data_IF_180681301067
#
_entry.id   IF_180681301067
#
_cell.length_a   1.000
_cell.length_b   1.000
_cell.length_c   1.000
_cell.angle_alpha   90.00
_cell.angle_beta   90.00
_cell.angle_gamma   90.00
#
_symmetry.space_group_name_H-M   'P 1'
#
loop_
_entity.id
_entity.type
_entity.pdbx_description
1 polymer ?
#
# COMPACT_ATOMS: atom_id res chain seq x y z
N UNK A 1 1.32 -6.59 -5.61
CA UNK A 1 2.26 -6.16 -4.59
C UNK A 1 1.63 -6.04 -3.14
N UNK A 2 2.66 -7.05 -2.07
CA UNK A 2 1.90 -7.12 -0.67
C UNK A 2 2.55 -6.53 0.29
N UNK A 3 2.51 -5.39 1.19
CA UNK A 3 3.07 -4.59 2.13
C UNK A 3 2.23 -5.38 3.74
N UNK A 4 3.21 -5.26 4.82
CA UNK A 4 2.40 -5.76 5.88
C UNK A 4 3.01 -4.17 6.69
N UNK A 5 1.61 -4.59 8.19
CA UNK A 5 1.65 -3.11 8.94
C UNK A 5 3.07 -3.12 10.35
N UNK A 6 3.94 -4.29 9.72
CA UNK A 6 4.79 -4.60 10.37
C UNK A 6 6.74 -4.47 9.42
N UNK A 7 6.31 -3.49 9.10
CA UNK A 7 8.03 -3.73 7.75
C UNK A 7 8.84 -2.99 8.49
N UNK A 8 9.56 -3.76 8.70
CA UNK A 8 10.97 -3.15 9.85
C UNK A 8 11.92 -2.04 8.82
N UNK A 9 11.94 -2.19 7.51
CA UNK A 9 12.92 -1.49 6.83
C UNK A 9 12.13 0.04 6.84
N UNK A 10 10.57 -0.33 6.94
CA UNK A 10 10.43 1.70 7.25
C UNK A 10 10.06 2.07 8.74
N UNK A 11 9.98 1.44 9.29
CA UNK A 11 10.77 1.29 11.20
C UNK A 11 12.10 1.75 10.78
N UNK A 12 12.69 1.60 10.84
CA UNK A 12 13.93 1.37 10.91
C UNK A 12 14.66 2.69 10.17
N UNK A 13 13.93 2.89 8.61
CA UNK A 13 13.82 3.85 8.00
C UNK A 13 13.54 5.88 9.25
N UNK A 14 12.04 5.67 9.43
CA UNK A 14 12.25 6.21 10.52
C UNK A 14 12.60 6.75 11.92
N UNK A 15 13.46 5.84 12.51
CA UNK A 15 14.48 6.28 13.25
C UNK A 15 15.62 6.34 13.24
N UNK A 16 16.08 6.83 12.08
CA UNK A 16 16.96 7.51 11.58
C UNK A 16 17.54 6.23 10.72
N UNK A 17 18.31 6.36 9.54
CA UNK A 17 18.47 5.18 8.43
C UNK A 17 20.24 5.81 7.93
N UNK A 18 20.65 7.06 8.68
CA UNK A 18 21.81 7.50 7.85
C UNK A 18 23.02 6.73 8.21
N UNK A 19 23.31 5.79 9.15
CA UNK A 19 23.90 4.74 9.31
C UNK A 19 24.35 3.55 8.60
N UNK A 20 22.99 3.33 8.13
CA UNK A 20 22.92 2.19 6.67
C UNK A 20 23.37 2.32 5.58
N UNK A 21 24.08 0.80 4.99
CA UNK A 21 24.49 0.74 3.88
C UNK A 21 23.80 1.19 2.54
N UNK A 22 24.41 2.30 1.61
CA UNK A 22 24.17 2.73 0.70
C UNK A 22 23.71 2.08 -0.56
N UNK A 23 23.33 0.76 -0.25
CA UNK A 23 22.26 0.18 -0.78
C UNK A 23 21.05 -0.27 -0.56
N UNK A 24 20.91 -0.54 0.69
CA UNK A 24 19.29 0.13 1.42
C UNK A 24 18.91 1.46 1.00
N UNK A 25 19.87 2.48 1.24
CA UNK A 25 19.75 4.15 1.15
C UNK A 25 19.17 3.67 0.24
N UNK A 26 20.08 3.62 -0.96
CA UNK A 26 19.29 3.74 -2.78
C UNK A 26 18.11 3.12 -2.69
N UNK A 27 17.79 1.98 -2.15
CA UNK A 27 16.25 1.20 -2.34
C UNK A 27 15.09 2.29 -1.30
N UNK A 28 15.45 3.05 -0.72
CA UNK A 28 14.57 3.28 0.42
C UNK A 28 14.55 4.88 0.11
N UNK A 29 15.15 5.32 -0.83
CA UNK A 29 15.30 6.74 -1.21
C UNK A 29 13.90 7.22 -1.91
N UNK A 30 12.89 5.85 -2.72
CA UNK A 30 11.64 6.48 -3.21
C UNK A 30 10.85 6.81 -2.16
N UNK A 31 10.83 6.95 -0.40
CA UNK A 31 10.00 6.75 0.49
C UNK A 31 10.47 8.16 1.04
N UNK A 32 11.93 8.98 0.55
CA UNK A 32 11.89 10.17 1.06
C UNK A 32 10.82 11.58 1.06
N UNK A 33 10.47 11.39 0.00
CA UNK A 33 9.38 12.58 -0.16
C UNK A 33 7.85 12.05 0.53
N UNK A 34 7.64 10.74 0.29
CA UNK A 34 6.60 10.42 0.98
C UNK A 34 6.61 10.80 2.71
N UNK A 35 7.77 10.62 3.49
CA UNK A 35 8.07 10.90 4.71
C UNK A 35 8.19 12.02 4.92
N UNK A 36 9.01 12.80 4.19
CA UNK A 36 8.72 14.59 4.23
C UNK A 36 7.89 15.06 4.55
N UNK A 37 6.39 14.65 3.75
CA UNK A 37 5.33 14.67 3.53
C UNK A 37 4.51 14.88 4.84
N UNK A 38 5.09 13.83 5.54
CA UNK A 38 4.18 13.31 6.64
C UNK A 38 5.17 13.76 7.73
N UNK A 39 6.66 14.69 7.72
CA UNK A 39 6.96 14.65 8.88
C UNK A 39 7.12 16.26 9.35
N UNK A 40 6.19 16.61 8.79
CA UNK A 40 5.70 18.49 9.02
C UNK A 40 4.67 18.16 10.48
N UNK A 41 3.88 17.26 10.62
CA UNK A 41 3.39 17.04 12.57
C UNK A 41 4.03 16.20 12.96
N UNK A 42 3.49 15.52 14.47
CA UNK A 42 3.98 14.87 15.32
C UNK A 42 3.52 13.33 14.47
N UNK A 43 4.93 12.61 14.43
CA UNK A 43 4.74 11.09 14.42
C UNK A 43 3.56 10.61 14.86
N UNK A 44 2.58 9.95 14.62
CA UNK A 44 1.57 9.58 14.98
C UNK A 44 1.84 7.91 14.48
N UNK A 45 1.33 6.85 15.45
CA UNK A 45 0.91 5.64 14.90
C UNK A 45 0.29 5.09 13.69
N UNK A 46 -0.33 5.92 13.53
CA UNK A 46 -1.14 5.80 11.96
C UNK A 46 -0.08 6.37 10.77
N UNK A 47 1.05 6.93 10.91
CA UNK A 47 1.68 7.57 9.89
C UNK A 47 2.68 6.22 9.13
N UNK A 48 2.57 5.57 10.02
CA UNK A 48 3.82 4.06 9.55
C UNK A 48 2.83 3.63 8.61
N UNK A 49 1.35 3.19 9.03
CA UNK A 49 0.44 2.46 7.87
C UNK A 49 0.15 3.23 6.62
N UNK A 50 0.35 4.52 6.82
CA UNK A 50 0.17 5.81 5.28
C UNK A 50 1.45 5.57 4.46
N UNK A 51 2.84 5.46 4.95
CA UNK A 51 3.95 5.35 4.20
C UNK A 51 3.65 4.29 3.65
N UNK A 52 3.52 3.25 4.27
CA UNK A 52 3.14 1.64 3.56
C UNK A 52 2.60 1.90 2.62
N UNK A 53 0.92 2.45 2.67
CA UNK A 53 0.01 2.63 1.60
C UNK A 53 0.81 3.22 0.30
N UNK A 54 1.35 4.32 0.90
CA UNK A 54 1.95 4.92 -0.11
C UNK A 54 3.11 4.22 -1.10
N UNK A 55 3.57 3.60 -0.05
CA UNK A 55 5.10 2.61 -0.75
C UNK A 55 4.07 1.65 -2.26
N UNK A 56 3.25 1.11 -1.46
CA UNK A 56 2.14 0.30 -2.34
C UNK A 56 1.73 0.88 -3.79
N UNK A 57 1.26 1.81 -3.81
CA UNK A 57 1.01 3.11 -4.75
C UNK A 57 1.95 2.95 -5.72
N UNK A 58 3.10 3.60 -4.79
CA UNK A 58 4.54 3.94 -5.77
C UNK A 58 4.93 2.81 -6.39
N UNK A 59 4.63 1.16 -6.44
CA UNK A 59 5.40 0.16 -6.83
C UNK A 59 4.09 -0.29 -7.41
N UNK A 60 2.97 -0.04 -7.62
CA UNK A 60 2.38 -0.12 -8.69
C UNK A 60 1.89 0.92 -9.70
N UNK A 61 2.50 1.94 -9.40
CA UNK A 61 2.39 2.87 -9.92
C UNK A 61 3.80 2.79 -11.04
N UNK A 62 5.27 2.33 -10.63
CA UNK A 62 5.88 1.85 -11.52
C UNK A 62 6.00 0.11 -12.81
N UNK A 63 5.10 -0.44 -12.04
CA UNK A 63 4.82 -1.65 -12.75
C UNK A 63 3.69 -1.33 -14.16
N UNK A 64 2.63 -0.31 -13.41
CA UNK A 64 1.95 -0.05 -14.52
C UNK A 64 2.55 0.65 -15.95
N UNK A 65 3.93 1.73 -14.89
CA UNK A 65 4.16 2.27 -16.49
C UNK A 65 5.03 1.16 -17.41
N UNK A 66 6.04 0.36 -16.56
CA UNK A 66 6.49 -0.75 -17.48
C UNK A 66 5.54 -1.88 -18.22
N UNK A 67 4.56 -2.24 -18.03
CA UNK A 67 3.51 -3.17 -18.64
C UNK A 67 1.91 -2.37 -18.53
N UNK A 68 2.34 -1.35 -19.26
CA UNK A 68 1.05 -0.87 -19.93
C UNK A 68 0.48 -1.57 -20.29
N UNK A 69 1.12 -1.88 -21.68
CA UNK A 69 0.39 -2.39 -22.92
C UNK A 69 -0.34 -3.70 -22.95
N UNK A 70 0.02 -4.43 -21.62
CA UNK A 70 -0.26 -5.95 -21.16
C UNK A 70 -1.68 -5.38 -20.72
N UNK A 71 -1.77 -4.42 -19.58
CA UNK A 71 -3.05 -4.05 -18.88
C UNK A 71 -3.91 -3.45 -19.31
N UNK A 72 -3.42 -2.65 -20.66
CA UNK A 72 -4.82 -1.72 -20.95
C UNK A 72 -5.31 -3.05 -22.53
N UNK A 73 -4.43 -3.68 -23.19
CA UNK A 73 -4.98 -5.51 -23.39
C UNK A 73 -5.98 -6.08 -22.60
N UNK A 74 -6.09 -6.11 -21.31
CA UNK A 74 -6.35 -6.73 -20.41
C UNK A 74 -5.95 -8.09 -20.11
N UNK A 75 -4.96 -8.02 -20.04
CA UNK A 75 -4.05 -9.19 -19.98
C UNK A 75 -3.03 -9.25 -18.49
N UNK A 76 -3.39 -8.43 -17.97
CA UNK A 76 -2.53 -8.05 -16.87
C UNK A 76 -3.23 -7.49 -16.12
N UNK A 77 -3.05 -7.79 -14.68
CA UNK A 77 -4.06 -7.03 -13.66
C UNK A 77 -2.69 -6.68 -12.14
N UNK A 78 -2.41 -5.55 -11.90
CA UNK A 78 -1.76 -5.10 -10.43
C UNK A 78 -2.37 -5.05 -9.54
N UNK A 79 -2.38 -5.90 -8.45
CA UNK A 79 -3.38 -5.49 -7.39
C UNK A 79 -1.85 -5.42 -6.16
N UNK A 80 -2.35 -4.05 -5.29
CA UNK A 80 -1.38 -3.92 -3.92
C UNK A 80 -2.73 -4.05 -2.48
N UNK A 81 -2.14 -4.95 -2.24
CA UNK A 81 -2.88 -5.92 -0.71
C UNK A 81 -2.19 -5.12 0.41
N UNK A 82 -2.51 -5.30 1.57
CA UNK A 82 -2.13 -4.66 2.74
C UNK A 82 -1.89 -5.82 3.85
N UNK A 83 -1.24 -6.37 4.43
CA UNK A 83 -1.28 -7.59 5.33
C UNK A 83 -1.70 -6.99 6.48
N UNK A 84 -2.37 -6.89 7.32
CA UNK A 84 -3.02 -6.30 8.46
C UNK A 84 -3.04 -6.90 9.85
N UNK A 85 -1.44 -7.40 10.46
CA UNK A 85 -1.33 -7.84 11.43
C UNK A 85 -1.91 -7.37 12.88
N UNK A 86 -2.03 -5.76 12.62
CA UNK A 86 -2.29 -4.84 13.76
C UNK A 86 -3.99 -4.53 13.69
N UNK A 87 -4.46 -4.79 13.13
CA UNK A 87 -5.73 -4.62 12.70
C UNK A 87 -6.03 -3.03 12.53
N UNK A 88 -5.14 -2.36 11.54
CA UNK A 88 -4.96 -0.82 11.83
C UNK A 88 -6.48 -0.19 10.69
N UNK A 89 -6.71 -1.23 10.11
CA UNK A 89 -7.95 -0.63 9.29
C UNK A 89 -9.20 -1.42 10.10
N UNK A 90 -9.61 -1.57 11.09
CA UNK A 90 -10.58 -2.14 11.80
C UNK A 90 -11.25 -3.02 10.63
N UNK A 91 -10.49 -3.88 10.07
CA UNK A 91 -11.40 -5.37 9.23
C UNK A 91 -11.26 -6.31 10.21
N UNK A 92 -10.62 -6.54 11.08
CA UNK A 92 -9.77 -7.43 11.67
C UNK A 92 -8.06 -8.24 11.72
N UNK A 93 -7.62 -8.66 13.14
CA UNK A 93 -6.14 -8.94 12.84
C UNK A 93 -5.89 -9.87 11.98
N UNK A 94 -4.87 -9.45 11.14
CA UNK A 94 -4.70 -10.75 10.33
C UNK A 94 -5.14 -10.72 8.63
N UNK A 95 -6.27 -9.60 8.16
CA UNK A 95 -6.55 -9.89 6.83
C UNK A 95 -5.73 -8.98 6.37
N UNK A 96 -6.25 -9.18 4.89
CA UNK A 96 -5.68 -8.44 3.57
C UNK A 96 -6.73 -7.51 3.06
N UNK A 97 -5.76 -5.92 3.10
CA UNK A 97 -7.16 -5.53 2.52
C UNK A 97 -6.44 -5.01 1.37
N UNK A 98 -7.33 -5.05 0.25
CA UNK A 98 -6.76 -4.75 -1.18
C UNK A 98 -7.06 -2.94 -1.25
N UNK A 99 -6.29 -2.49 -1.31
CA UNK A 99 -5.82 -0.57 -1.37
C UNK A 99 -5.44 -0.51 -2.73
N UNK A 100 -5.35 -0.99 -3.58
CA UNK A 100 -5.08 -0.39 -5.07
C UNK A 100 -5.44 -1.27 -6.25
N UNK A 101 -5.93 -0.90 -7.74
CA UNK A 101 -5.33 -2.01 -8.65
C UNK A 101 -5.49 -1.19 -9.38
N UNK A 102 -4.96 -1.38 -10.43
CA UNK A 102 -4.08 -0.79 -11.32
C UNK A 102 -4.27 1.06 -11.21
N UNK A 103 -3.85 1.04 -10.34
CA UNK A 103 -3.98 3.18 -9.75
C UNK A 103 -4.95 3.52 -9.60
N UNK A 104 -6.04 2.38 -9.18
CA UNK A 104 -7.80 2.60 -8.83
C UNK A 104 -7.32 2.44 -7.18
N UNK A 105 -7.83 3.41 -6.47
CA UNK A 105 -7.71 3.40 -5.23
C UNK A 105 -8.80 3.92 -4.29
N UNK A 106 -9.67 4.13 -4.81
CA UNK A 106 -11.28 4.50 -4.14
C UNK A 106 -11.47 3.20 -3.65
N UNK A 107 -11.89 2.81 -2.64
CA UNK A 107 -12.51 1.50 -1.76
C UNK A 107 -14.00 1.27 -2.87
N UNK A 108 -14.79 2.55 -2.68
CA UNK A 108 -16.40 2.14 -3.57
C UNK A 108 -16.19 1.61 -4.77
N UNK A 109 -14.90 2.45 -5.61
CA UNK A 109 -14.87 1.93 -6.76
C UNK A 109 -14.53 0.86 -7.24
N UNK A 110 -13.23 0.72 -6.67
CA UNK A 110 -12.82 -0.94 -6.31
C UNK A 110 -13.55 -2.33 -6.36
N UNK A 111 -14.20 -2.00 -5.52
CA UNK A 111 -15.23 -2.82 -5.31
C UNK A 111 -16.70 -3.43 -6.55
N UNK A 112 -16.68 -2.10 -7.40
CA UNK A 112 -17.30 -2.78 -8.44
C UNK A 112 -16.26 -2.94 -9.32
N UNK A 113 -15.29 -3.32 -9.18
CA UNK A 113 -14.15 -4.26 -10.23
C UNK A 113 -14.79 -5.26 -10.62
N UNK A 114 -15.19 -6.01 -12.12
CA UNK A 114 -15.60 -7.28 -12.22
C UNK A 114 -14.52 -8.14 -11.26
N UNK A 115 -13.16 -8.36 -11.32
CA UNK A 115 -12.35 -8.87 -10.74
C UNK A 115 -12.91 -9.19 -8.81
N UNK A 116 -13.89 -8.86 -8.46
CA UNK A 116 -14.39 -9.13 -7.24
C UNK A 116 -16.27 -9.79 -7.46
N UNK A 117 -16.06 -9.45 -8.69
CA UNK A 117 -18.04 -10.28 -8.43
C UNK A 117 -17.89 -11.59 -8.11
N UNK A 118 -17.31 -12.32 -7.95
CA UNK A 118 -17.28 -13.66 -6.94
C UNK A 118 -16.99 -13.35 -5.38
N UNK A 119 -16.52 -11.90 -5.15
CA UNK A 119 -16.98 -11.79 -3.73
C UNK A 119 -18.31 -11.61 -3.09
N UNK A 120 -18.62 -11.92 -2.32
CA UNK A 120 -19.91 -11.23 -1.28
C UNK A 120 -19.75 -9.48 -0.60
N UNK A 121 -20.83 -9.21 -0.36
CA UNK A 121 -20.83 -7.57 -0.11
C UNK A 121 -20.13 -7.61 0.80
N UNK A 122 -19.86 -9.05 2.11
CA UNK A 122 -19.67 -8.54 3.00
C UNK A 122 -18.23 -8.96 3.51
N UNK A 123 -17.51 -9.79 2.54
CA UNK A 123 -15.83 -9.75 1.25
C UNK A 123 -15.23 -9.20 1.56
N UNK A 124 -16.33 -8.13 0.26
CA UNK A 124 -15.49 -6.87 -0.03
C UNK A 124 -15.68 -5.90 0.76
N UNK A 125 -16.13 -5.76 1.76
CA UNK A 125 -16.50 -4.84 3.05
C UNK A 125 -15.07 -5.01 4.15
N UNK A 126 -14.86 -6.71 4.05
CA UNK A 126 -13.69 -6.80 4.94
C UNK A 126 -12.55 -6.94 4.04
N UNK A 127 -12.11 -7.32 3.02
CA UNK A 127 -10.75 -6.91 1.91
C UNK A 127 -10.60 -6.29 1.07
N UNK A 128 -11.64 -4.94 1.11
CA UNK A 128 -11.82 -4.01 0.49
C UNK A 128 -11.68 -2.45 0.87
N UNK A 129 -10.35 -1.84 1.27
CA UNK A 129 -10.28 -0.65 1.80
C UNK A 129 -9.31 0.77 1.53
N UNK A 130 -9.16 1.56 2.26
CA UNK A 130 -7.89 2.26 2.07
C UNK A 130 -7.90 3.17 3.24
N UNK A 131 -6.97 3.42 3.92
CA UNK A 131 -6.47 3.42 5.40
C UNK A 131 -7.23 5.06 5.71
N UNK A 132 -8.19 5.66 5.48
CA UNK A 132 -8.26 7.13 5.50
C UNK A 132 -8.73 7.23 7.48
N UNK A 133 -7.47 8.66 7.85
CA UNK A 133 -8.25 8.90 9.29
C UNK A 133 -8.96 10.37 8.91
#
# INVERSE_FOLDING_TARGET
>A
FLGHSDCGAIKAYLKGFEEEIDGIKHELDFLKPIIREQSNGKPDESMHTRIIEKNLDYQVNVAYKKYRDLIEAGKLVIIAGFYDFRGEYGKGQGDIVIVNVNRLKKADELKKLPIFDILSEAQKDLHIGRFNI
#
